data_IF_176142651282
#
_entry.id   IF_176142651282
#
_cell.length_a   1.000
_cell.length_b   1.000
_cell.length_c   1.000
_cell.angle_alpha   90.00
_cell.angle_beta   90.00
_cell.angle_gamma   90.00
#
_symmetry.space_group_name_H-M   'P 1'
#
loop_
_entity.id
_entity.type
_entity.pdbx_description
1 polymer ?
#
# COMPACT_ATOMS: atom_id res chain seq x y z
N UNK A 1 24.66 24.34 0.69
CA UNK A 1 23.84 23.94 1.36
C UNK A 1 22.85 22.67 0.59
N UNK A 2 22.59 21.78 1.43
CA UNK A 2 21.87 20.93 0.93
C UNK A 2 20.33 21.23 0.58
N UNK A 3 20.16 20.88 -0.61
CA UNK A 3 18.45 21.17 -1.14
C UNK A 3 16.97 20.14 -0.26
N UNK A 4 17.03 20.33 0.82
CA UNK A 4 15.83 19.47 1.15
C UNK A 4 15.05 19.16 0.24
N UNK A 5 14.58 19.91 -0.31
CA UNK A 5 13.32 20.08 -1.43
C UNK A 5 14.03 19.24 -2.38
N UNK A 6 15.14 19.05 -3.06
CA UNK A 6 15.78 17.60 -4.00
C UNK A 6 15.49 16.47 -3.35
N UNK A 7 15.75 16.45 -1.99
CA UNK A 7 15.63 14.75 -1.33
C UNK A 7 14.28 14.42 -0.96
N UNK A 8 13.55 16.33 -0.51
CA UNK A 8 11.89 15.28 0.04
C UNK A 8 11.43 14.34 -1.37
N UNK A 9 11.90 15.46 -2.75
CA UNK A 9 11.11 14.91 -4.20
C UNK A 9 11.59 13.74 -4.32
N UNK A 10 12.59 13.19 -3.66
CA UNK A 10 13.42 11.88 -4.60
C UNK A 10 12.56 10.85 -3.48
N UNK A 11 12.41 11.00 -1.91
CA UNK A 11 11.58 9.99 -1.15
C UNK A 11 10.56 9.92 -1.65
N UNK A 12 9.74 10.88 -1.80
CA UNK A 12 8.61 11.56 -2.49
C UNK A 12 8.45 10.42 -3.90
N UNK A 13 9.26 10.70 -4.72
CA UNK A 13 8.90 9.19 -6.01
C UNK A 13 9.54 8.09 -5.69
N UNK A 14 10.42 7.52 -4.84
CA UNK A 14 10.84 6.85 -4.34
C UNK A 14 10.58 5.88 -3.02
N UNK A 15 8.51 6.57 -2.64
CA UNK A 15 8.47 5.75 -1.54
C UNK A 15 9.31 3.93 -1.46
N UNK A 16 9.34 4.03 -0.26
CA UNK A 16 10.37 2.71 -0.02
C UNK A 16 9.12 1.80 0.25
N UNK A 17 9.35 0.57 0.23
CA UNK A 17 8.26 -0.48 0.72
C UNK A 17 7.93 -0.44 1.84
N UNK A 18 8.70 -0.73 2.92
CA UNK A 18 8.91 -0.06 4.34
C UNK A 18 7.56 0.65 4.50
N UNK A 19 7.41 1.73 3.96
CA UNK A 19 7.01 2.84 3.93
C UNK A 19 5.22 2.43 3.49
N UNK A 20 5.16 2.04 1.96
CA UNK A 20 4.08 1.20 1.40
C UNK A 20 3.18 0.48 2.44
N UNK A 21 4.25 -0.75 3.58
CA UNK A 21 3.44 -1.89 4.25
C UNK A 21 2.97 -0.41 5.46
N UNK A 22 3.68 0.11 5.60
CA UNK A 22 3.31 0.98 7.00
C UNK A 22 1.75 1.62 6.58
N UNK A 23 1.97 2.43 5.34
CA UNK A 23 0.16 2.54 4.70
C UNK A 23 -0.95 1.80 4.87
N UNK A 24 -0.70 0.72 4.61
CA UNK A 24 -1.62 -1.04 3.94
C UNK A 24 -1.57 -1.17 5.86
N UNK A 25 -0.69 -1.01 6.76
CA UNK A 25 -1.08 -1.66 8.11
C UNK A 25 -1.87 -0.45 8.49
N UNK A 26 -1.51 0.32 8.60
CA UNK A 26 -2.33 1.94 8.75
C UNK A 26 -4.08 2.06 8.23
N UNK A 27 -4.30 1.97 6.94
CA UNK A 27 -5.18 1.35 6.46
C UNK A 27 -6.27 -0.15 6.90
N UNK A 28 -5.69 -0.60 7.21
CA UNK A 28 -6.21 -2.04 8.07
C UNK A 28 -5.92 -1.70 9.54
N UNK A 29 -5.98 -0.83 10.41
CA UNK A 29 -5.59 -0.55 11.53
C UNK A 29 -4.90 -1.89 12.25
N UNK A 30 -4.01 -1.81 12.19
CA UNK A 30 -2.97 -3.58 12.49
C UNK A 30 -2.02 -2.28 12.52
N UNK A 31 -1.11 -3.25 13.45
CA UNK A 31 0.13 -2.85 14.41
C UNK A 31 1.37 -2.52 13.36
N UNK A 32 2.29 -2.00 13.60
CA UNK A 32 3.56 -1.94 12.73
C UNK A 32 4.01 -3.13 12.97
N UNK A 33 4.89 -3.66 11.80
CA UNK A 33 5.53 -4.60 11.75
C UNK A 33 4.57 -6.32 11.64
N UNK A 34 3.39 -5.88 10.97
CA UNK A 34 2.35 -7.11 11.31
C UNK A 34 2.11 -7.72 9.93
N UNK A 35 2.13 -6.96 8.71
CA UNK A 35 2.56 -7.21 7.56
C UNK A 35 3.75 -7.58 6.72
N UNK A 36 4.05 -8.38 5.68
CA UNK A 36 5.00 -8.71 5.30
C UNK A 36 4.54 -9.12 4.05
N UNK A 37 5.65 -8.16 3.23
CA UNK A 37 5.38 -8.92 1.50
C UNK A 37 4.84 -10.02 1.33
N UNK A 38 5.38 -11.03 1.98
CA UNK A 38 4.99 -12.64 1.37
C UNK A 38 3.50 -13.11 2.41
N UNK A 39 2.62 -12.08 3.10
CA UNK A 39 1.58 -12.44 3.82
C UNK A 39 0.28 -12.48 3.04
N UNK A 40 -0.20 -13.84 3.21
CA UNK A 40 -1.47 -13.87 2.02
C UNK A 40 -2.85 -13.05 2.43
N UNK A 41 -3.35 -12.08 1.64
CA UNK A 41 -4.12 -11.30 1.57
C UNK A 41 -5.45 -12.36 2.72
N UNK A 42 -5.67 -13.65 2.13
CA UNK A 42 -6.82 -14.21 2.95
C UNK A 42 -6.73 -14.16 4.20
N UNK A 43 -5.03 -14.40 4.77
CA UNK A 43 -5.40 -14.44 6.10
C UNK A 43 -5.16 -13.15 6.90
N UNK A 44 -5.63 -12.58 6.50
CA UNK A 44 -5.47 -11.19 7.12
C UNK A 44 -7.66 -10.79 7.42
N UNK A 45 -7.67 -10.72 8.33
CA UNK A 45 -9.37 -10.94 8.69
C UNK A 45 -9.57 -9.17 8.26
N UNK A 46 -8.77 -8.22 8.65
CA UNK A 46 -9.29 -6.87 8.51
C UNK A 46 -9.11 -6.82 6.65
N UNK A 47 -9.02 -7.68 6.09
CA UNK A 47 -9.00 -7.04 4.33
C UNK A 47 -9.87 -7.62 4.25
N UNK A 48 -10.97 -7.19 4.50
CA UNK A 48 -12.39 -7.62 4.07
C UNK A 48 -13.00 -6.79 2.79
N UNK A 49 -14.32 -6.47 2.55
CA UNK A 49 -14.79 -5.70 1.53
C UNK A 49 -14.36 -4.50 1.84
N UNK A 50 -14.71 -3.69 2.92
CA UNK A 50 -14.49 -2.34 3.52
C UNK A 50 -12.82 -1.73 3.48
N UNK A 51 -12.25 -2.63 3.77
CA UNK A 51 -10.76 -2.71 3.22
C UNK A 51 -10.33 -2.54 2.02
N UNK A 52 -10.81 -3.17 0.90
CA UNK A 52 -10.81 -3.05 0.22
C UNK A 52 -10.71 -2.00 -1.07
N UNK A 53 -12.65 -1.48 -0.76
CA UNK A 53 -12.90 -0.04 -1.03
C UNK A 53 -11.69 1.03 -0.35
N UNK A 54 -11.43 1.14 0.30
CA UNK A 54 -10.57 1.75 1.37
C UNK A 54 -9.18 1.60 0.64
N UNK A 55 -8.77 0.86 0.10
CA UNK A 55 -7.07 0.39 -0.49
C UNK A 55 -7.62 0.79 -2.05
N UNK A 56 -9.00 1.29 -2.70
CA UNK A 56 -8.91 1.85 -4.07
C UNK A 56 -9.09 3.15 -3.81
N UNK A 57 -9.50 3.87 -2.53
CA UNK A 57 -8.98 5.00 -2.22
C UNK A 57 -7.51 5.52 -1.58
N UNK A 58 -6.90 4.91 -0.91
CA UNK A 58 -5.75 4.66 -0.86
C UNK A 58 -4.84 4.96 -2.51
N UNK A 59 -4.79 3.97 -3.14
CA UNK A 59 -4.49 4.26 -4.65
C UNK A 59 -4.48 5.18 -5.16
N UNK A 60 -6.07 5.82 -5.23
CA UNK A 60 -5.81 6.84 -5.85
C UNK A 60 -5.45 8.00 -5.30
N UNK A 61 -5.61 8.16 -4.14
CA UNK A 61 -5.24 9.54 -2.92
C UNK A 61 -3.28 9.27 -3.17
N UNK A 62 -2.80 8.39 -2.42
CA UNK A 62 -1.39 8.51 -2.75
C UNK A 62 -0.54 7.88 -3.93
N UNK A 63 -1.20 7.35 -4.62
CA UNK A 63 -0.28 7.22 -6.23
C UNK A 63 -1.07 7.56 -7.51
N UNK A 64 -1.73 8.31 -7.10
CA UNK A 64 -2.76 8.21 -8.67
C UNK A 64 -2.81 7.43 -9.45
N UNK A 65 -3.60 6.14 -8.50
CA UNK A 65 -4.00 5.37 -9.79
C UNK A 65 -5.26 4.58 -9.16
N UNK A 66 -5.62 4.13 -10.50
CA UNK A 66 -6.64 3.90 -10.70
C UNK A 66 -7.22 2.10 -10.21
N UNK A 67 -7.42 1.92 -9.15
CA UNK A 67 -7.54 0.29 -8.60
C UNK A 67 -9.04 -0.25 -9.11
N UNK A 68 -8.70 -1.51 -9.71
CA UNK A 68 -10.71 -2.20 -10.05
C UNK A 68 -10.74 -3.15 -9.33
N UNK A 69 -11.82 -3.45 -8.73
CA UNK A 69 -12.40 -4.85 -8.13
C UNK A 69 -12.35 -5.84 -9.37
N UNK A 70 -11.62 -5.64 -10.57
CA UNK A 70 -10.82 -6.93 -10.89
C UNK A 70 -9.46 -7.20 -10.45
N UNK A 71 -8.41 -6.32 -10.68
CA UNK A 71 -7.47 -5.96 -10.23
C UNK A 71 -7.24 -6.40 -8.80
N UNK A 72 -8.56 -6.05 -7.42
CA UNK A 72 -8.52 -6.84 -6.09
C UNK A 72 -8.18 -7.89 -6.22
N UNK A 73 -9.23 -9.07 -7.32
CA UNK A 73 -9.53 -9.91 -7.17
C UNK A 73 -8.32 -10.98 -7.43
N UNK A 74 -7.52 -10.30 -8.01
CA UNK A 74 -5.70 -10.72 -8.20
C UNK A 74 -5.07 -10.71 -7.27
N UNK A 75 -5.31 -9.92 -6.47
CA UNK A 75 -3.86 -9.61 -5.41
C UNK A 75 -4.03 -10.91 -4.47
N UNK A 76 -3.62 -12.01 -4.35
CA UNK A 76 -3.28 -12.82 -3.41
C UNK A 76 -2.30 -12.37 -1.78
N UNK A 77 -0.92 -11.73 -2.68
CA UNK A 77 -0.06 -11.18 -1.31
C UNK A 77 0.31 -9.78 -1.14
N UNK A 78 0.58 -9.46 -0.05
CA UNK A 78 0.79 -8.34 0.23
C UNK A 78 1.59 -7.59 -1.15
N UNK A 79 2.73 -8.64 -1.39
CA UNK A 79 3.68 -8.03 -2.29
C UNK A 79 3.15 -7.59 -3.95
N UNK A 80 1.85 -8.03 -4.04
CA UNK A 80 0.94 -8.19 -5.29
C UNK A 80 0.40 -6.58 -5.13
N UNK A 81 0.35 -6.24 -4.14
CA UNK A 81 -0.51 -4.56 -3.78
C UNK A 81 0.95 -3.44 -3.61
N UNK A 82 1.69 -3.78 -2.66
CA UNK A 82 2.95 -3.44 -3.03
C UNK A 82 3.73 -3.24 -4.82
N UNK A 83 3.55 -4.31 -5.76
CA UNK A 83 3.56 -4.13 -6.91
C UNK A 83 2.74 -3.20 -7.79
N UNK A 84 1.87 -2.92 -7.54
CA UNK A 84 0.72 -2.53 -7.95
C UNK A 84 0.89 -0.49 -7.84
N UNK A 85 1.31 -0.90 -6.51
CA UNK A 85 1.64 0.59 -6.12
C UNK A 85 3.02 1.04 -7.11
N UNK A 86 3.63 0.38 -7.68
CA UNK A 86 4.81 0.84 -7.98
C UNK A 86 6.28 0.67 -6.91
#
# INVERSE_FOLDING_TARGET
MFDETIINNIIFYEMTQEKKIALLEDMLELDGGTLKPETDLISIDEYDSMAKLSLIVLMDDEFSKKLTGEQIREFNTVQDILDFMG
#
